data_IF_720688325264
#
_entry.id   IF_720688325264
#
_cell.length_a   1.000
_cell.length_b   1.000
_cell.length_c   1.000
_cell.angle_alpha   90.00
_cell.angle_beta   90.00
_cell.angle_gamma   90.00
#
_symmetry.space_group_name_H-M   'P 1'
#
loop_
_entity.id
_entity.type
_entity.pdbx_description
1 polymer ?
#
# COMPACT_ATOMS: atom_id res chain seq x y z
N UNK A 1 10.55 0.06 23.36
CA UNK A 1 10.30 -1.60 22.27
C UNK A 1 8.77 -1.37 21.28
N UNK A 2 8.03 -1.47 22.47
CA UNK A 2 6.42 -1.81 22.20
C UNK A 2 6.41 -0.31 21.10
N UNK A 3 6.41 0.70 21.10
CA UNK A 3 6.19 2.14 19.87
C UNK A 3 6.79 1.92 18.97
N UNK A 4 8.17 1.54 18.93
CA UNK A 4 8.47 1.76 17.35
C UNK A 4 8.30 0.24 16.62
N UNK A 5 7.58 -0.65 17.48
CA UNK A 5 7.29 -2.05 16.32
C UNK A 5 5.57 -2.14 16.26
N UNK A 6 4.30 -1.44 17.47
CA UNK A 6 3.35 -1.20 16.98
C UNK A 6 2.83 0.15 16.80
N UNK A 7 2.96 1.14 17.65
CA UNK A 7 2.87 2.53 17.66
C UNK A 7 3.26 3.16 16.26
N UNK A 8 4.14 3.21 15.71
CA UNK A 8 4.76 3.57 14.67
C UNK A 8 3.88 3.28 13.34
N UNK A 9 3.69 1.70 13.11
CA UNK A 9 3.58 1.12 12.07
C UNK A 9 1.95 1.62 12.15
N UNK A 10 1.02 1.49 12.76
CA UNK A 10 -0.18 1.54 13.22
C UNK A 10 -0.89 2.97 12.89
N UNK A 11 -0.15 3.90 13.40
CA UNK A 11 -0.01 5.56 13.21
C UNK A 11 0.46 5.92 11.78
N UNK A 12 1.23 5.46 10.99
CA UNK A 12 1.18 5.41 9.38
C UNK A 12 0.12 4.82 9.10
N UNK A 13 0.04 3.91 9.66
CA UNK A 13 -1.37 2.66 8.14
C UNK A 13 -2.52 3.91 8.92
N UNK A 14 -2.94 4.61 9.88
CA UNK A 14 -4.03 5.27 10.25
C UNK A 14 -3.71 6.81 9.13
N UNK A 15 -2.81 7.56 9.37
CA UNK A 15 -2.72 8.31 8.46
C UNK A 15 -2.85 8.20 6.74
N UNK A 16 -2.29 6.84 6.61
CA UNK A 16 -2.57 6.09 5.17
C UNK A 16 -3.89 5.77 4.71
N UNK A 17 -4.66 5.62 5.76
CA UNK A 17 -6.15 4.96 5.40
C UNK A 17 -6.75 6.34 5.28
N UNK A 18 -6.73 7.20 6.19
CA UNK A 18 -7.13 8.66 6.42
C UNK A 18 -7.18 9.53 4.68
N UNK A 19 -5.54 9.79 4.24
CA UNK A 19 -5.25 9.58 2.90
C UNK A 19 -6.05 9.10 1.83
N UNK A 20 -5.69 7.93 1.62
CA UNK A 20 -6.67 7.04 0.87
C UNK A 20 -8.36 7.79 0.65
N UNK A 21 -8.82 7.72 2.20
CA UNK A 21 -10.51 8.18 2.25
C UNK A 21 -10.46 9.93 1.63
N UNK A 22 -9.76 10.44 1.87
CA UNK A 22 -9.80 11.90 1.17
C UNK A 22 -9.19 12.19 -0.11
N UNK A 23 -7.98 11.90 -0.76
CA UNK A 23 -7.70 11.81 -1.79
C UNK A 23 -8.13 10.65 -2.58
N UNK A 24 -8.57 9.87 -2.42
CA UNK A 24 -8.79 8.94 -3.38
C UNK A 24 -10.18 8.37 -3.24
N UNK A 25 -10.99 8.50 -1.67
CA UNK A 25 -12.59 8.21 -2.35
C UNK A 25 -13.15 9.75 -2.09
N UNK A 26 -12.51 10.87 -1.97
CA UNK A 26 -12.64 12.04 -1.89
C UNK A 26 -13.88 12.15 -0.77
N UNK A 27 -13.98 11.72 0.10
CA UNK A 27 -14.78 11.51 1.71
C UNK A 27 -14.81 13.08 2.04
N UNK A 28 -15.88 13.92 1.97
CA UNK A 28 -15.92 14.88 2.28
C UNK A 28 -15.76 16.25 1.38
N UNK A 29 -15.80 15.55 0.33
CA UNK A 29 -16.12 16.65 -0.98
C UNK A 29 -16.96 16.31 -1.81
N UNK A 30 -18.00 17.01 -2.12
CA UNK A 30 -19.26 16.42 -3.26
C UNK A 30 -18.98 16.09 -4.73
N UNK A 31 -17.47 16.19 -4.92
CA UNK A 31 -16.71 15.65 -6.33
C UNK A 31 -15.81 14.68 -5.32
N UNK A 32 -16.05 13.31 -6.16
CA UNK A 32 -14.88 12.39 -6.27
C UNK A 32 -13.73 13.71 -6.81
N UNK A 33 -12.56 12.92 -6.39
CA UNK A 33 -11.12 13.76 -6.63
C UNK A 33 -10.97 13.06 -8.64
N UNK A 34 -10.90 13.81 -9.39
CA UNK A 34 -10.88 13.61 -10.61
C UNK A 34 -10.10 12.63 -10.97
N UNK A 35 -8.52 12.35 -10.53
CA UNK A 35 -8.21 10.98 -10.54
C UNK A 35 -9.21 9.79 -10.09
N UNK A 36 -9.73 9.92 -9.94
CA UNK A 36 -10.46 8.63 -9.40
C UNK A 36 -11.77 8.55 -10.06
N UNK A 37 -12.34 9.68 -10.83
CA UNK A 37 -13.35 9.82 -11.87
C UNK A 37 -12.29 8.84 -13.02
N UNK A 38 -11.27 8.93 -13.30
CA UNK A 38 -10.59 8.69 -13.88
C UNK A 38 -10.01 7.24 -14.10
N UNK A 39 -10.35 6.64 -12.99
CA UNK A 39 -9.85 5.20 -12.84
C UNK A 39 -10.95 4.57 -12.87
N UNK A 40 -12.11 4.70 -11.69
CA UNK A 40 -13.45 4.06 -11.93
C UNK A 40 -14.31 4.48 -12.47
N UNK A 41 -14.47 5.84 -13.05
CA UNK A 41 -15.19 5.84 -14.00
C UNK A 41 -16.73 6.93 -13.03
N UNK A 42 -16.62 8.04 -13.40
CA UNK A 42 -17.65 8.87 -13.05
C UNK A 42 -18.46 10.09 -13.70
N UNK A 43 -20.16 10.50 -13.35
CA UNK A 43 -20.45 11.41 -14.24
C UNK A 43 -20.94 11.16 -15.45
N UNK A 44 -20.87 10.23 -16.14
CA UNK A 44 -21.45 9.89 -17.98
C UNK A 44 -19.62 10.03 -18.83
N UNK A 45 -18.63 9.91 -17.77
CA UNK A 45 -17.29 10.15 -18.42
C UNK A 45 -16.77 8.15 -18.21
N UNK A 46 -16.08 7.68 -19.80
CA UNK A 46 -15.54 6.48 -19.59
C UNK A 46 -14.19 6.46 -18.47
N UNK A 47 -13.86 5.92 -17.59
CA UNK A 47 -12.94 5.31 -17.25
C UNK A 47 -11.50 5.19 -18.06
N UNK A 48 -10.48 5.98 -17.90
CA UNK A 48 -9.41 6.13 -18.59
C UNK A 48 -8.64 5.18 -18.48
N UNK A 49 -8.50 4.34 -19.84
CA UNK A 49 -7.92 3.24 -19.96
C UNK A 49 -6.27 3.27 -19.30
N UNK A 50 -5.74 4.12 -19.96
CA UNK A 50 -3.83 4.62 -19.27
C UNK A 50 -4.10 4.63 -17.83
N UNK A 51 -4.91 5.22 -17.18
CA UNK A 51 -4.66 5.39 -15.67
C UNK A 51 -5.23 4.27 -14.89
N UNK A 52 -6.04 3.25 -15.06
CA UNK A 52 -6.12 1.93 -14.67
C UNK A 52 -4.53 0.97 -15.08
N UNK A 53 -4.30 0.90 -16.26
CA UNK A 53 -3.05 0.25 -16.33
C UNK A 53 -1.53 0.65 -16.05
N UNK A 54 -1.40 1.84 -15.44
CA UNK A 54 -0.49 2.68 -14.60
C UNK A 54 -0.61 2.68 -13.21
N UNK A 55 -2.13 2.48 -12.67
CA UNK A 55 -2.44 2.36 -10.90
C UNK A 55 -2.04 0.63 -11.16
N UNK A 56 -2.41 -0.33 -11.87
CA UNK A 56 -2.40 -1.84 -11.67
C UNK A 56 -1.01 -2.26 -12.07
N UNK A 57 -0.32 -1.31 -12.65
CA UNK A 57 1.09 -1.63 -12.75
C UNK A 57 2.23 -1.41 -11.26
N UNK A 58 1.30 -0.24 -11.18
CA UNK A 58 2.18 -0.02 -9.46
C UNK A 58 1.48 -0.96 -8.49
N UNK A 59 0.98 -1.01 -8.40
CA UNK A 59 0.04 -2.13 -7.72
C UNK A 59 0.90 -3.57 -7.63
N UNK A 60 1.14 -3.91 -8.88
CA UNK A 60 1.74 -5.06 -9.40
C UNK A 60 3.25 -5.11 -8.93
N UNK A 61 4.30 -4.05 -9.04
CA UNK A 61 5.49 -3.77 -8.66
C UNK A 61 5.23 -3.71 -7.29
N UNK A 62 4.21 -3.26 -6.71
CA UNK A 62 4.13 -3.08 -4.40
C UNK A 62 4.36 -4.63 -4.35
N UNK A 63 3.32 -5.17 -4.52
CA UNK A 63 3.19 -6.76 -4.15
C UNK A 63 4.55 -7.63 -4.60
N UNK A 64 4.88 -7.16 -5.85
CA UNK A 64 6.10 -8.01 -5.91
C UNK A 64 7.58 -7.50 -5.08
N UNK A 65 7.43 -6.33 -4.80
CA UNK A 65 8.84 -5.88 -3.78
C UNK A 65 8.38 -6.22 -2.51
N UNK A 66 6.79 -6.31 -1.89
CA UNK A 66 6.32 -6.41 -0.85
C UNK A 66 6.73 -8.27 -0.57
N UNK A 67 6.41 -9.29 -1.49
CA UNK A 67 6.79 -10.59 -1.57
C UNK A 67 8.00 -10.73 -1.44
N UNK A 68 9.18 -9.86 -1.72
CA UNK A 68 10.21 -10.40 -2.53
C UNK A 68 10.97 -9.58 -0.50
N UNK A 69 10.95 -8.84 -0.28
CA UNK A 69 11.26 -8.32 1.33
C UNK A 69 10.47 -9.39 2.22
N UNK A 70 9.21 -10.09 1.88
CA UNK A 70 8.62 -10.57 3.18
C UNK A 70 9.97 -12.44 3.00
N UNK A 71 10.16 -12.29 1.46
CA UNK A 71 11.18 -13.49 1.47
C UNK A 71 12.19 -13.39 1.95
N UNK A 72 12.97 -12.05 1.61
CA UNK A 72 14.55 -12.06 2.23
C UNK A 72 13.81 -11.63 4.11
N UNK A 73 13.22 -11.00 4.12
CA UNK A 73 13.11 -11.47 5.93
C UNK A 73 12.80 -12.79 6.33
N UNK A 74 12.39 -13.44 5.87
CA UNK A 74 12.46 -14.89 6.42
C UNK A 74 13.45 -15.73 6.26
N UNK A 75 14.88 -15.51 5.31
CA UNK A 75 15.82 -15.97 4.99
C UNK A 75 16.63 -15.76 5.94
N UNK A 76 16.56 -14.17 6.53
CA UNK A 76 17.78 -14.02 7.19
C UNK A 76 17.17 -13.82 8.64
N UNK A 77 15.50 -14.25 9.64
CA UNK A 77 15.47 -14.93 10.16
C UNK A 77 15.40 -16.00 10.66
N UNK A 78 15.73 -16.92 9.73
CA UNK A 78 16.59 -18.59 9.54
C UNK A 78 17.70 -18.04 9.86
N UNK A 79 18.51 -17.76 8.74
CA UNK A 79 20.20 -17.54 9.58
C UNK A 79 20.43 -17.39 10.82
N UNK A 80 19.83 -16.45 11.27
CA UNK A 80 20.04 -15.78 12.58
C UNK A 80 19.22 -16.72 13.71
N UNK A 81 18.45 -17.21 13.65
CA UNK A 81 18.19 -18.52 14.27
C UNK A 81 19.30 -20.11 14.63
N UNK A 82 19.64 -20.33 13.11
CA UNK A 82 20.51 -21.14 12.88
C UNK A 82 21.81 -21.05 13.86
N UNK A 83 22.17 -19.87 13.83
CA UNK A 83 23.55 -19.34 14.54
C UNK A 83 23.60 -19.29 16.27
N UNK A 84 22.48 -19.44 16.34
CA UNK A 84 21.85 -18.90 17.95
C UNK A 84 21.65 -20.96 18.32
N UNK A 85 21.65 -22.00 17.79
CA UNK A 85 21.71 -23.10 17.99
C UNK A 85 22.86 -23.73 17.81
N UNK A 86 24.11 -23.20 17.58
CA UNK A 86 25.36 -24.09 17.55
C UNK A 86 26.33 -23.12 18.43
N UNK A 87 26.06 -22.73 19.23
CA UNK A 87 26.49 -22.44 21.05
C UNK A 87 26.27 -23.00 22.18
#
# INVERSE_FOLDING_TARGET
>A
KVIMKYISPLFLLIIFILFVLYNVLGFGSAQVSSYVTDLVGGDGKPANLVAILSVSFILLVLIFLALMTAAAGRKWSKELSGEEGAQ
#
